data_IF_837356768989
#
_entry.id   IF_837356768989
#
_cell.length_a   1.000
_cell.length_b   1.000
_cell.length_c   1.000
_cell.angle_alpha   90.00
_cell.angle_beta   90.00
_cell.angle_gamma   90.00
#
_symmetry.space_group_name_H-M   'P 1'
#
loop_
_entity.id
_entity.type
_entity.pdbx_description
1 polymer ?
#
# COMPACT_ATOMS: atom_id res chain seq x y z
N UNK A 1 32.44 30.84 23.15
CA UNK A 1 32.21 30.31 21.63
C UNK A 1 33.00 31.56 21.05
N UNK A 2 34.52 30.60 20.14
CA UNK A 2 34.64 31.97 19.10
C UNK A 2 33.59 32.07 17.66
N UNK A 3 33.63 33.07 16.77
CA UNK A 3 32.96 33.04 16.22
C UNK A 3 33.21 32.30 15.05
N UNK A 4 34.49 31.54 14.94
CA UNK A 4 34.72 30.46 14.03
C UNK A 4 34.03 29.42 14.30
N UNK A 5 33.97 28.93 15.57
CA UNK A 5 32.74 27.82 16.14
C UNK A 5 31.50 27.36 15.72
N UNK A 6 31.13 28.75 16.15
CA UNK A 6 29.45 29.39 15.53
C UNK A 6 29.02 29.31 14.26
N UNK A 7 29.96 29.77 13.25
CA UNK A 7 30.17 29.52 12.03
C UNK A 7 30.60 28.22 11.36
N UNK A 8 31.12 27.44 11.80
CA UNK A 8 31.46 26.27 11.49
C UNK A 8 30.26 25.09 11.93
N UNK A 9 29.87 25.50 13.21
CA UNK A 9 28.53 24.70 13.65
C UNK A 9 27.16 24.97 12.82
N UNK A 10 26.92 26.22 12.93
CA UNK A 10 26.44 26.47 11.49
C UNK A 10 26.22 26.33 9.97
N UNK A 11 27.48 26.18 9.47
CA UNK A 11 27.47 25.69 8.78
C UNK A 11 27.20 23.88 8.12
N UNK A 12 27.86 22.94 9.22
CA UNK A 12 27.80 21.86 10.06
C UNK A 12 25.95 21.87 9.77
N UNK A 13 25.38 22.32 10.76
CA UNK A 13 23.93 22.12 10.44
C UNK A 13 23.58 22.52 9.27
N UNK A 14 23.76 23.51 8.48
CA UNK A 14 23.08 23.53 7.44
C UNK A 14 23.20 22.51 6.26
N UNK A 15 24.25 22.19 6.13
CA UNK A 15 25.38 20.98 5.27
C UNK A 15 23.87 19.68 5.25
N UNK A 16 24.16 19.05 7.01
CA UNK A 16 23.19 18.42 7.43
C UNK A 16 22.07 17.97 7.12
N UNK A 17 21.41 19.26 7.37
CA UNK A 17 19.94 19.65 7.06
C UNK A 17 19.72 19.22 5.51
N UNK A 18 20.80 20.44 4.49
CA UNK A 18 20.43 19.93 3.02
C UNK A 18 20.71 18.36 2.51
N UNK A 19 21.35 17.99 3.07
CA UNK A 19 22.12 16.40 2.96
C UNK A 19 20.62 15.49 3.14
N UNK A 20 19.95 15.85 4.48
CA UNK A 20 18.86 14.97 4.92
C UNK A 20 17.68 15.08 3.54
N UNK A 21 17.35 16.77 3.39
CA UNK A 21 16.82 16.80 2.37
C UNK A 21 16.76 16.15 1.03
N UNK A 22 17.79 16.77 0.59
CA UNK A 22 18.29 15.68 -0.73
C UNK A 22 18.17 13.92 -0.37
N UNK A 23 18.17 13.54 0.48
CA UNK A 23 18.13 11.74 0.80
C UNK A 23 16.57 11.78 1.16
N UNK A 24 15.89 12.53 1.26
CA UNK A 24 14.38 12.19 2.13
C UNK A 24 13.57 11.55 0.37
N UNK A 25 13.70 11.92 -0.25
CA UNK A 25 12.77 10.92 -1.36
C UNK A 25 13.08 9.79 -1.71
N UNK A 26 14.45 8.80 -1.04
CA UNK A 26 15.05 7.93 -1.24
C UNK A 26 14.49 7.00 -0.18
N UNK A 27 14.49 7.51 0.93
CA UNK A 27 14.34 6.76 1.93
C UNK A 27 12.88 5.89 1.85
N UNK A 28 12.02 6.25 0.93
CA UNK A 28 10.97 5.67 0.33
C UNK A 28 11.08 4.14 0.06
N UNK A 29 11.82 4.61 -1.16
CA UNK A 29 12.12 3.03 -1.82
C UNK A 29 13.23 2.40 -0.91
N UNK A 30 14.52 2.90 -0.18
CA UNK A 30 15.23 2.05 0.75
C UNK A 30 14.28 1.27 1.67
N UNK A 31 13.37 1.91 2.47
CA UNK A 31 12.03 1.41 3.54
C UNK A 31 11.83 0.06 2.86
N UNK A 32 10.99 0.12 1.87
CA UNK A 32 10.19 -0.99 1.06
C UNK A 32 11.25 -2.30 0.77
N UNK A 33 12.17 -1.19 0.05
CA UNK A 33 13.23 -2.48 -0.62
C UNK A 33 13.70 -3.80 1.19
N UNK A 34 13.99 -2.86 2.17
CA UNK A 34 14.45 -3.53 3.38
C UNK A 34 13.29 -4.42 3.97
N UNK A 35 12.17 -3.98 4.25
CA UNK A 35 10.85 -4.18 4.35
C UNK A 35 10.46 -5.82 3.78
N UNK A 36 10.82 -6.24 2.33
CA UNK A 36 10.47 -6.91 1.67
C UNK A 36 11.87 -7.72 1.44
N UNK A 37 13.42 -7.47 1.74
CA UNK A 37 14.05 -8.22 1.97
C UNK A 37 14.13 -8.60 3.25
N UNK A 38 13.42 -8.49 4.19
CA UNK A 38 13.49 -9.34 5.79
C UNK A 38 12.38 -10.09 5.77
N UNK A 39 11.07 -9.54 5.31
CA UNK A 39 10.08 -10.58 4.65
C UNK A 39 10.55 -11.69 3.71
N UNK A 40 11.19 -11.27 2.96
CA UNK A 40 11.48 -13.26 2.00
C UNK A 40 12.96 -13.27 2.02
N UNK A 41 13.42 -13.15 3.56
CA UNK A 41 14.59 -13.44 3.77
C UNK A 41 14.54 -15.19 3.71
N UNK A 42 13.58 -16.27 4.32
CA UNK A 42 13.40 -17.20 4.30
C UNK A 42 13.00 -17.66 3.00
N UNK A 43 12.81 -17.35 2.33
CA UNK A 43 12.48 -17.56 0.96
C UNK A 43 14.10 -17.61 0.29
N UNK A 44 15.07 -16.40 0.40
CA UNK A 44 16.06 -16.35 -0.02
C UNK A 44 17.06 -17.25 0.02
N UNK A 45 16.74 -17.25 1.60
CA UNK A 45 17.90 -18.40 2.37
C UNK A 45 17.97 -19.58 1.90
N UNK A 46 16.17 -20.36 1.40
CA UNK A 46 15.87 -21.70 0.79
C UNK A 46 16.77 -21.31 -0.14
N UNK A 47 16.32 -20.53 -1.29
CA UNK A 47 16.51 -20.87 -2.41
C UNK A 47 18.26 -20.66 -2.71
N UNK A 48 18.51 -19.81 -2.12
CA UNK A 48 20.53 -19.83 -1.81
C UNK A 48 20.92 -21.49 -1.33
N UNK A 49 20.91 -22.10 -0.37
CA UNK A 49 20.88 -23.14 0.33
C UNK A 49 20.60 -24.10 -0.92
N UNK A 50 19.38 -23.87 -1.58
CA UNK A 50 19.27 -24.60 -3.04
C UNK A 50 20.19 -24.46 -4.21
N UNK A 51 20.37 -23.72 -4.24
CA UNK A 51 21.62 -22.59 -5.23
C UNK A 51 23.38 -23.30 -4.37
N UNK A 52 23.30 -23.91 -3.83
CA UNK A 52 24.64 -24.21 -2.95
C UNK A 52 25.13 -22.89 -3.01
N UNK A 53 24.81 -22.55 -2.14
CA UNK A 53 25.35 -20.89 -1.61
C UNK A 53 25.65 -19.37 -2.89
N UNK A 54 25.21 -20.17 -4.19
CA UNK A 54 25.28 -18.84 -4.92
C UNK A 54 24.38 -17.94 -4.61
N UNK A 55 24.86 -16.56 -3.72
CA UNK A 55 24.13 -16.09 -3.70
C UNK A 55 23.41 -14.87 -4.88
N UNK A 56 23.90 -14.26 -5.82
CA UNK A 56 23.26 -13.34 -7.25
C UNK A 56 22.05 -14.26 -7.67
N UNK A 57 22.12 -15.87 -8.06
CA UNK A 57 20.90 -16.28 -8.69
C UNK A 57 20.31 -16.97 -8.40
N UNK A 58 20.28 -16.73 -6.38
CA UNK A 58 19.32 -16.83 -5.36
C UNK A 58 18.87 -15.84 -5.18
N UNK A 59 19.18 -13.91 -5.63
CA UNK A 59 18.57 -13.17 -4.98
C UNK A 59 17.89 -12.73 -6.37
N UNK A 60 17.95 -12.87 -7.87
CA UNK A 60 17.46 -12.70 -8.63
C UNK A 60 16.09 -13.65 -8.80
N UNK A 61 16.23 -15.45 -8.55
CA UNK A 61 15.19 -15.83 -8.01
C UNK A 61 14.35 -15.22 -7.24
N UNK A 62 14.80 -15.14 -6.11
CA UNK A 62 13.51 -14.10 -5.03
C UNK A 62 12.99 -13.06 -5.90
N UNK A 63 13.85 -12.30 -5.90
CA UNK A 63 13.41 -10.95 -7.24
C UNK A 63 12.33 -11.11 -7.44
N UNK A 64 12.60 -12.28 -9.16
CA UNK A 64 11.66 -12.32 -9.35
C UNK A 64 10.08 -12.99 -8.71
N UNK A 65 10.49 -14.07 -7.90
CA UNK A 65 8.94 -14.55 -6.86
C UNK A 65 8.38 -13.61 -6.48
N UNK A 66 9.24 -12.35 -5.87
CA UNK A 66 8.64 -10.93 -5.39
C UNK A 66 7.56 -10.49 -6.11
N UNK A 67 8.12 -10.03 -7.60
CA UNK A 67 7.86 -9.28 -8.53
C UNK A 67 6.81 -9.82 -9.13
N UNK A 68 6.44 -11.63 -9.31
CA UNK A 68 5.53 -12.18 -9.50
C UNK A 68 4.16 -12.50 -9.01
N UNK A 69 4.77 -12.50 -7.42
CA UNK A 69 4.16 -12.87 -6.33
C UNK A 69 3.05 -11.51 -5.48
N UNK A 70 4.18 -10.48 -5.36
CA UNK A 70 3.12 -8.90 -5.31
C UNK A 70 3.21 -8.25 -5.80
N UNK A 71 4.05 -7.92 -6.72
CA UNK A 71 4.58 -6.51 -7.37
C UNK A 71 3.34 -6.90 -8.88
N UNK A 72 3.31 -8.00 -9.49
CA UNK A 72 2.72 -7.89 -11.33
C UNK A 72 0.97 -7.66 -10.15
N UNK A 73 0.37 -8.65 -9.26
CA UNK A 73 -0.95 -8.78 -8.39
C UNK A 73 -1.25 -7.28 -8.41
N UNK A 74 -0.61 -6.64 -7.94
CA UNK A 74 -1.02 -5.03 -7.09
C UNK A 74 -0.85 -4.18 -8.52
N UNK A 75 -0.21 -4.16 -9.17
CA UNK A 75 -0.42 -3.22 -10.59
C UNK A 75 -1.48 -3.51 -11.18
N UNK A 76 -2.04 -4.99 -11.33
CA UNK A 76 -2.69 -5.45 -11.76
C UNK A 76 -4.62 -4.90 -11.13
N UNK A 77 -4.33 -4.74 -9.75
CA UNK A 77 -5.49 -4.30 -9.35
C UNK A 77 -5.32 -2.91 -9.49
N UNK A 78 -4.29 -2.50 -9.68
CA UNK A 78 -4.36 -0.47 -8.79
C UNK A 78 -5.09 -0.35 -10.48
N UNK A 79 -4.61 -1.14 -12.00
CA UNK A 79 -4.76 -0.61 -12.75
C UNK A 79 -6.65 -0.68 -12.89
N UNK A 80 -6.76 -2.07 -12.88
CA UNK A 80 -8.48 -2.86 -12.66
C UNK A 80 -9.44 -0.80 -11.57
N UNK A 81 -9.08 -0.98 -10.68
CA UNK A 81 -9.61 0.35 -9.53
C UNK A 81 -9.57 1.83 -10.27
N UNK A 82 -8.20 2.02 -11.11
CA UNK A 82 -8.03 2.96 -11.83
C UNK A 82 -9.24 2.98 -12.81
N UNK A 83 -9.30 2.05 -13.79
CA UNK A 83 -10.23 2.11 -15.11
C UNK A 83 -11.85 2.13 -14.27
N UNK A 84 -12.21 1.13 -13.76
CA UNK A 84 -13.06 1.78 -13.04
C UNK A 84 -13.82 2.89 -12.33
N UNK A 85 -12.57 3.37 -11.73
CA UNK A 85 -13.20 4.61 -10.46
C UNK A 85 -13.06 5.89 -12.54
N UNK A 86 -12.01 5.86 -13.56
CA UNK A 86 -12.32 6.68 -14.27
C UNK A 86 -13.69 6.67 -15.45
N UNK A 87 -13.99 5.54 -15.38
CA UNK A 87 -15.43 4.56 -15.67
C UNK A 87 -16.54 5.86 -14.80
N UNK A 88 -16.36 5.51 -13.58
CA UNK A 88 -17.40 5.95 -12.70
C UNK A 88 -17.56 7.77 -12.94
N UNK A 89 -16.06 8.09 -12.95
CA UNK A 89 -16.17 9.51 -13.02
C UNK A 89 -16.71 9.86 -14.45
N UNK A 90 -16.96 9.49 -15.61
CA UNK A 90 -16.78 9.71 -16.74
C UNK A 90 -19.04 9.62 -16.72
N UNK A 91 -19.56 8.34 -16.35
CA UNK A 91 -20.37 8.29 -15.86
C UNK A 91 -21.26 9.43 -15.04
N UNK A 92 -20.56 9.67 -14.07
CA UNK A 92 -21.35 10.87 -13.06
C UNK A 92 -21.01 11.90 -13.61
N UNK A 93 -19.92 12.52 -14.42
CA UNK A 93 -19.63 13.53 -15.46
C UNK A 93 -21.27 13.84 -16.88
N UNK A 94 -21.46 13.14 -17.06
CA UNK A 94 -22.04 12.52 -17.60
C UNK A 94 -23.70 12.92 -18.00
N UNK A 95 -24.00 12.51 -16.49
CA UNK A 95 -25.42 12.78 -16.16
C UNK A 95 -25.97 11.32 -16.01
N UNK A 96 -24.99 10.27 -16.59
CA UNK A 96 -25.66 8.64 -16.25
C UNK A 96 -25.80 7.87 -15.00
N UNK A 97 -25.29 8.95 -13.94
CA UNK A 97 -25.16 8.28 -12.76
C UNK A 97 -26.14 9.49 -12.25
N UNK A 98 -27.24 8.95 -11.56
CA UNK A 98 -28.43 9.59 -11.02
C UNK A 98 -27.81 9.00 -9.30
N UNK A 99 -27.09 9.46 -8.10
CA UNK A 99 -27.46 9.52 -6.95
C UNK A 99 -28.76 9.13 -6.29
N UNK A 100 -30.29 9.25 -7.07
CA UNK A 100 -31.29 9.46 -6.36
C UNK A 100 -31.50 7.87 -6.65
N UNK A 101 -30.99 7.22 -7.68
CA UNK A 101 -31.57 5.77 -7.75
C UNK A 101 -30.92 4.91 -6.69
N UNK A 102 -29.91 5.34 -5.94
CA UNK A 102 -29.39 4.16 -4.65
C UNK A 102 -30.32 5.08 -3.59
N UNK A 103 -30.69 5.62 -3.37
CA UNK A 103 -31.72 6.41 -2.40
C UNK A 103 -32.46 5.85 -2.07
N UNK A 104 -33.52 5.37 -3.71
CA UNK A 104 -34.69 4.99 -4.07
C UNK A 104 -34.44 3.71 -4.02
N UNK A 105 -33.35 2.86 -3.67
CA UNK A 105 -33.16 1.43 -3.80
C UNK A 105 -32.75 1.38 -2.27
N UNK A 106 -32.61 1.92 -1.56
CA UNK A 106 -32.08 1.48 0.24
C UNK A 106 -33.56 2.12 0.94
N UNK A 107 -34.47 2.90 0.27
CA UNK A 107 -35.71 3.03 0.61
C UNK A 107 -36.46 1.89 0.44
N UNK A 108 -36.69 0.84 -0.71
CA UNK A 108 -37.40 0.09 -1.54
C UNK A 108 -37.08 -0.93 -0.51
N UNK A 109 -35.67 -1.28 -0.83
CA UNK A 109 -35.15 -2.70 -0.19
C UNK A 109 -35.29 -2.96 1.69
N UNK A 110 -34.78 -1.54 2.27
CA UNK A 110 -34.68 -1.42 3.27
C UNK A 110 -35.46 -0.36 4.33
N UNK A 111 -37.25 -0.64 4.25
CA UNK A 111 -37.95 -0.04 4.63
C UNK A 111 -37.82 0.11 6.08
N UNK A 112 -37.30 -0.53 6.95
CA UNK A 112 -36.86 -0.51 8.26
C UNK A 112 -35.69 0.48 8.72
N UNK A 113 -35.07 0.66 7.83
CA UNK A 113 -33.77 1.84 8.11
C UNK A 113 -34.12 3.09 7.59
N UNK A 114 -34.96 3.35 6.76
CA UNK A 114 -35.80 4.75 6.45
C UNK A 114 -36.16 5.11 7.28
N UNK A 115 -37.59 4.19 7.94
CA UNK A 115 -37.84 4.38 8.95
C UNK A 115 -37.10 5.01 10.48
N UNK A 116 -36.18 4.18 10.51
CA UNK A 116 -35.46 4.44 11.62
C UNK A 116 -34.89 5.54 11.68
N UNK A 117 -34.05 6.17 10.55
CA UNK A 117 -33.25 7.05 9.96
C UNK A 117 -34.59 8.46 10.72
N UNK A 118 -35.84 8.58 10.06
CA UNK A 118 -36.83 9.22 10.06
C UNK A 118 -36.92 9.91 11.79
N UNK A 119 -37.22 8.43 12.40
CA UNK A 119 -37.42 8.53 13.93
C UNK A 119 -36.31 9.22 14.90
N UNK A 120 -35.02 9.21 14.38
CA UNK A 120 -33.96 10.34 14.44
C UNK A 120 -33.90 11.59 14.18
N UNK A 121 -34.84 11.99 13.25
CA UNK A 121 -34.58 13.04 12.73
C UNK A 121 -33.40 13.54 11.32
N UNK A 122 -33.37 12.57 10.82
CA UNK A 122 -32.28 12.59 9.67
C UNK A 122 -33.18 12.68 8.50
N UNK A 123 -33.00 13.69 8.18
CA UNK A 123 -33.83 14.35 6.40
C UNK A 123 -33.36 13.53 5.88
N UNK A 124 -34.35 12.77 4.74
CA UNK A 124 -33.53 12.25 3.71
C UNK A 124 -33.15 12.82 2.77
N UNK A 125 -32.99 14.10 2.27
CA UNK A 125 -33.26 15.50 2.20
C UNK A 125 -31.54 15.26 2.50
N UNK A 126 -31.26 15.72 3.32
CA UNK A 126 -29.66 16.27 3.33
C UNK A 126 -29.05 14.72 3.73
N UNK A 127 -29.61 13.35 3.75
CA UNK A 127 -28.52 12.25 3.22
C UNK A 127 -28.70 12.28 1.75
N UNK A 128 -29.61 12.31 0.97
CA UNK A 128 -29.09 12.71 -0.41
C UNK A 128 -28.03 13.60 -0.72
N UNK A 129 -28.06 14.72 -0.33
CA UNK A 129 -27.03 16.23 -0.08
C UNK A 129 -26.06 15.50 0.18
N UNK A 130 -25.38 14.94 0.81
CA UNK A 130 -23.97 14.56 1.24
C UNK A 130 -24.02 13.56 0.47
N UNK A 131 -24.32 12.08 0.23
CA UNK A 131 -24.35 11.52 -0.75
C UNK A 131 -23.61 11.76 -2.20
N UNK A 132 -24.45 12.64 -2.67
CA UNK A 132 -24.16 13.43 -3.86
C UNK A 132 -22.68 13.84 -3.72
N UNK A 133 -22.50 15.18 -2.90
CA UNK A 133 -20.93 15.79 -2.76
C UNK A 133 -19.91 14.36 -2.21
N UNK A 134 -20.52 13.47 -1.54
CA UNK A 134 -19.38 12.33 -1.53
C UNK A 134 -18.97 11.70 -3.00
N UNK A 135 -20.01 11.41 -3.32
CA UNK A 135 -19.50 10.94 -5.00
C UNK A 135 -18.67 11.99 -5.64
N UNK A 136 -19.11 13.22 -5.51
CA UNK A 136 -18.63 14.32 -6.90
C UNK A 136 -17.12 14.36 -5.84
N UNK A 137 -17.07 14.63 -4.43
CA UNK A 137 -15.47 14.89 -3.83
C UNK A 137 -14.93 13.39 -4.20
N UNK A 138 -15.27 12.05 -4.12
CA UNK A 138 -14.80 11.28 -4.01
C UNK A 138 -13.87 10.83 -5.28
N UNK A 139 -15.39 11.47 -6.49
CA UNK A 139 -14.73 10.65 -7.82
C UNK A 139 -13.69 11.91 -8.06
N UNK A 140 -14.00 13.25 -7.98
CA UNK A 140 -12.75 14.57 -8.04
C UNK A 140 -11.49 13.73 -7.25
N UNK A 141 -11.11 13.55 -5.96
CA UNK A 141 -10.08 13.05 -5.28
C UNK A 141 -9.46 11.70 -6.07
N UNK A 142 -10.34 10.80 -6.76
CA UNK A 142 -9.56 9.83 -7.85
C UNK A 142 -9.16 10.12 -9.57
N UNK A 143 -9.96 11.39 -9.82
CA UNK A 143 -9.72 11.82 -11.28
C UNK A 143 -8.10 12.85 -10.79
N UNK A 144 -7.77 13.01 -9.44
CA UNK A 144 -7.00 13.99 -9.32
C UNK A 144 -5.43 13.25 -8.55
N UNK A 145 -5.38 11.74 -8.38
CA UNK A 145 -4.54 10.46 -8.30
C UNK A 145 -4.25 9.89 -9.51
N UNK A 146 -5.22 10.32 -10.35
CA UNK A 146 -4.88 9.63 -11.92
C UNK A 146 -3.74 10.69 -12.00
N UNK A 147 -4.11 12.00 -12.34
CA UNK A 147 -3.57 13.66 -13.20
C UNK A 147 -2.18 13.09 -12.38
N UNK A 148 -1.92 13.03 -11.19
CA UNK A 148 -0.58 12.86 -9.97
C UNK A 148 -0.22 11.82 -10.59
N UNK A 149 -0.43 11.04 -10.61
CA UNK A 149 0.57 9.86 -10.85
C UNK A 149 0.94 9.75 -12.29
N UNK A 150 0.30 10.31 -13.20
CA UNK A 150 0.67 9.93 -14.90
C UNK A 150 1.63 11.68 -14.60
N UNK A 151 1.69 12.99 -14.42
CA UNK A 151 2.37 13.51 -14.20
C UNK A 151 3.56 13.30 -13.53
N UNK A 152 3.79 12.55 -12.27
CA UNK A 152 4.84 12.01 -11.68
C UNK A 152 5.31 10.75 -12.25
N UNK A 153 4.68 10.00 -13.53
CA UNK A 153 5.45 8.80 -14.01
C UNK A 153 6.42 8.33 -13.84
N UNK A 154 7.30 9.23 -14.22
CA UNK A 154 8.91 9.29 -14.31
C UNK A 154 9.59 8.88 -13.25
N UNK A 155 9.13 9.91 -12.16
CA UNK A 155 9.79 10.04 -10.89
C UNK A 155 9.22 8.70 -10.36
N UNK A 156 8.03 7.88 -10.31
CA UNK A 156 7.56 6.80 -9.52
C UNK A 156 8.30 5.63 -10.26
N UNK A 157 8.58 5.47 -11.72
CA UNK A 157 9.06 4.41 -12.11
C UNK A 157 10.75 4.58 -12.04
N UNK A 158 11.38 5.39 -11.85
CA UNK A 158 12.19 5.50 -11.09
C UNK A 158 12.90 5.22 -9.94
N UNK A 159 11.83 6.16 -8.59
CA UNK A 159 11.90 5.48 -7.65
C UNK A 159 11.65 3.90 -7.27
N UNK A 160 10.79 3.15 -8.30
CA UNK A 160 10.09 1.74 -8.20
C UNK A 160 10.94 1.23 -8.64
N UNK A 161 12.10 1.33 -9.50
CA UNK A 161 13.31 0.74 -10.39
C UNK A 161 14.58 1.05 -8.92
N UNK A 162 14.70 1.83 -8.81
CA UNK A 162 15.63 1.76 -7.30
C UNK A 162 15.28 0.81 -5.76
N UNK A 163 13.92 1.03 -6.01
CA UNK A 163 13.60 0.24 -4.71
C UNK A 163 13.99 -1.37 -5.08
N UNK A 164 13.50 -1.86 -6.36
CA UNK A 164 13.90 -3.04 -7.10
C UNK A 164 15.34 -3.23 -6.96
N UNK A 165 16.12 -2.58 -7.72
CA UNK A 165 17.58 -2.14 -7.36
C UNK A 165 18.38 -2.63 -6.08
N UNK A 166 17.91 -1.86 -5.05
CA UNK A 166 18.10 -2.12 -3.48
C UNK A 166 17.71 -3.30 -3.06
N UNK A 167 16.47 -3.83 -3.00
CA UNK A 167 16.07 -4.80 -2.94
C UNK A 167 16.74 -6.28 -3.30
N UNK A 168 17.05 -6.36 -4.33
CA UNK A 168 17.97 -7.07 -4.71
C UNK A 168 19.79 -6.86 -3.73
N UNK A 169 20.10 -6.28 -4.20
CA UNK A 169 21.05 -5.96 -3.02
C UNK A 169 20.68 -6.43 -1.74
N UNK A 170 19.61 -6.25 -1.28
CA UNK A 170 19.52 -6.20 0.38
C UNK A 170 19.34 -8.11 0.87
N UNK A 171 18.97 -8.50 -0.61
CA UNK A 171 19.02 -10.00 -0.84
C UNK A 171 19.79 -10.67 -0.94
N UNK A 172 20.95 -10.21 -1.56
CA UNK A 172 22.27 -10.94 -2.05
C UNK A 172 23.57 -10.58 -1.06
N UNK A 173 23.59 -9.37 -0.75
CA UNK A 173 24.45 -8.94 0.50
C UNK A 173 24.07 -8.41 1.87
N UNK A 174 22.63 -9.22 2.16
CA UNK A 174 22.40 -8.15 3.40
C UNK A 174 23.15 -8.56 4.38
N UNK A 175 23.68 -9.46 4.76
CA UNK A 175 24.79 -10.04 5.94
C UNK A 175 26.20 -8.61 5.89
N UNK A 176 26.19 -8.79 4.82
CA UNK A 176 27.59 -7.18 4.38
C UNK A 176 27.38 -6.03 4.99
N UNK A 177 25.74 -5.69 4.42
CA UNK A 177 25.06 -4.68 4.52
C UNK A 177 24.82 -4.20 6.09
N UNK A 178 24.57 -4.93 6.65
CA UNK A 178 24.20 -5.11 7.84
C UNK A 178 25.45 -5.15 9.17
N UNK A 179 26.25 -5.89 8.66
CA UNK A 179 27.31 -5.89 9.20
C UNK A 179 28.54 -4.18 9.60
N UNK A 180 27.99 -3.49 8.20
CA UNK A 180 28.84 -2.42 7.52
C UNK A 180 27.98 -1.24 8.28
N UNK A 181 26.51 -1.53 8.47
CA UNK A 181 25.44 -0.72 9.15
C UNK A 181 26.16 -0.29 10.49
N UNK A 182 26.24 -1.89 11.26
CA UNK A 182 26.59 -2.67 12.45
C UNK A 182 28.05 -1.27 13.45
N UNK A 183 29.34 -1.34 11.85
CA UNK A 183 30.12 -0.81 12.42
C UNK A 183 30.56 0.89 12.29
N UNK A 184 28.94 1.54 11.12
CA UNK A 184 29.10 2.41 11.50
C UNK A 184 27.90 3.43 12.52
N UNK A 185 27.57 2.19 13.28
CA UNK A 185 27.16 3.33 14.77
C UNK A 185 28.24 3.08 15.60
N UNK A 186 28.25 3.89 16.79
CA UNK A 186 28.75 4.41 17.63
C UNK A 186 27.74 3.76 19.47
N UNK A 187 27.39 2.78 19.31
CA UNK A 187 26.52 2.18 20.27
C UNK A 187 26.86 1.10 21.03
N UNK A 188 27.80 0.32 20.00
CA UNK A 188 28.39 -0.23 21.20
C UNK A 188 27.74 -2.16 20.01
N UNK A 189 28.52 -2.11 19.59
CA UNK A 189 28.14 -3.80 18.64
C UNK A 189 27.21 -5.05 19.11
N UNK A 190 27.21 -4.80 20.58
CA UNK A 190 26.48 -5.86 20.74
C UNK A 190 24.87 -5.17 21.14
N UNK A 191 24.84 -4.11 20.94
CA UNK A 191 23.37 -3.76 21.47
C UNK A 191 22.54 -3.01 19.95
N UNK A 192 23.55 -2.90 19.07
CA UNK A 192 23.20 -2.25 17.71
C UNK A 192 22.64 -4.24 16.91
N UNK A 193 23.19 -5.30 17.16
CA UNK A 193 22.87 -6.67 16.53
C UNK A 193 21.90 -6.71 17.49
N UNK A 194 21.41 -6.67 18.96
CA UNK A 194 20.45 -6.69 19.14
C UNK A 194 19.01 -5.66 19.06
N UNK A 195 19.42 -4.64 18.72
CA UNK A 195 18.44 -3.72 17.97
C UNK A 195 18.29 -4.38 17.11
N UNK A 196 18.80 -4.67 15.62
CA UNK A 196 18.65 -4.98 14.56
C UNK A 196 17.99 -6.37 14.23
N UNK A 197 17.86 -7.10 15.14
CA UNK A 197 17.60 -8.64 15.69
C UNK A 197 15.80 -8.12 16.39
N UNK A 198 15.72 -7.48 17.11
CA UNK A 198 14.46 -7.04 17.55
C UNK A 198 13.31 -6.49 16.50
N UNK A 199 14.35 -5.61 15.51
CA UNK A 199 13.84 -5.03 14.16
C UNK A 199 13.04 -5.88 13.49
N UNK A 200 13.89 -7.40 12.94
CA UNK A 200 13.55 -7.89 12.34
C UNK A 200 12.63 -8.98 12.89
N UNK A 201 12.19 -9.11 14.40
CA UNK A 201 11.55 -9.85 15.21
C UNK A 201 10.34 -9.16 14.80
N UNK A 202 9.99 -7.71 14.85
CA UNK A 202 9.27 -7.16 14.88
C UNK A 202 8.44 -6.86 14.01
N UNK A 203 9.39 -6.73 12.78
CA UNK A 203 8.94 -6.62 10.97
C UNK A 203 8.20 -8.30 10.82
N UNK A 204 8.82 -8.97 11.13
CA UNK A 204 8.27 -10.63 10.80
C UNK A 204 6.94 -10.88 11.58
N UNK A 205 6.96 -10.09 12.81
CA UNK A 205 5.45 -10.76 13.81
C UNK A 205 4.78 -9.26 12.84
N UNK A 206 5.29 -8.55 12.72
CA UNK A 206 3.76 -7.76 11.78
C UNK A 206 3.46 -8.16 10.55
N UNK A 207 4.33 -8.85 10.14
CA UNK A 207 4.14 -9.01 8.65
C UNK A 207 2.88 -10.28 8.76
N UNK A 208 3.23 -11.10 9.37
CA UNK A 208 2.49 -12.63 9.55
C UNK A 208 1.60 -12.45 10.91
N UNK A 209 1.07 -11.26 11.38
CA UNK A 209 -0.38 -10.57 11.62
C UNK A 209 -1.15 -9.74 10.75
N UNK A 210 -0.38 -9.90 9.52
CA UNK A 210 -1.05 -8.91 8.70
C UNK A 210 -1.61 -10.21 7.64
N UNK A 211 -0.83 -10.81 7.40
CA UNK A 211 -1.16 -12.01 6.63
C UNK A 211 -2.16 -12.71 6.93
N UNK A 212 -2.63 -12.74 8.38
CA UNK A 212 -3.27 -13.42 8.94
C UNK A 212 -4.66 -12.81 8.73
N UNK A 213 -4.63 -11.85 9.18
CA UNK A 213 -5.53 -10.64 8.77
C UNK A 213 -6.34 -10.75 7.22
N UNK A 214 -5.16 -10.86 6.76
CA UNK A 214 -4.96 -10.78 5.30
C UNK A 214 -5.85 -11.76 4.52
N UNK A 215 -5.63 -12.93 4.97
CA UNK A 215 -6.54 -14.57 5.33
C UNK A 215 -7.80 -14.36 5.67
N UNK A 216 -7.70 -13.67 7.09
CA UNK A 216 -9.16 -13.63 7.52
C UNK A 216 -10.33 -12.29 6.20
N UNK A 217 -9.74 -11.46 5.97
CA UNK A 217 -10.78 -10.65 5.16
C UNK A 217 -10.45 -10.68 3.64
N UNK A 218 -9.70 -11.55 3.24
CA UNK A 218 -9.85 -11.91 1.86
C UNK A 218 -10.70 -12.94 1.92
N UNK A 219 -10.85 -13.89 2.67
CA UNK A 219 -11.93 -15.20 2.56
C UNK A 219 -13.44 -14.73 3.32
N UNK A 220 -13.25 -13.54 4.30
CA UNK A 220 -14.77 -12.87 4.01
C UNK A 220 -15.00 -11.60 3.12
N UNK A 221 -13.75 -11.08 2.92
CA UNK A 221 -14.60 -10.50 1.79
C UNK A 221 -15.08 -11.26 0.50
N UNK A 222 -14.37 -12.12 -0.01
CA UNK A 222 -14.78 -12.98 -0.87
C UNK A 222 -16.04 -13.57 -0.88
N UNK A 223 -16.46 -13.91 0.42
CA UNK A 223 -17.52 -14.96 0.79
C UNK A 223 -18.84 -13.81 0.52
N UNK A 224 -18.61 -12.68 1.04
CA UNK A 224 -19.56 -11.30 0.67
C UNK A 224 -19.45 -10.59 -0.78
N UNK A 225 -18.76 -11.24 -1.65
CA UNK A 225 -18.44 -10.63 -3.13
C UNK A 225 -19.37 -11.86 -3.74
N UNK A 226 -18.86 -13.12 -3.00
CA UNK A 226 -19.63 -14.38 -3.56
C UNK A 226 -21.17 -14.39 -3.44
N UNK A 227 -21.79 -13.78 -2.30
CA UNK A 227 -22.69 -13.78 -1.97
C UNK A 227 -23.68 -12.55 -2.50
N UNK A 228 -23.27 -11.32 -2.67
CA UNK A 228 -23.64 -10.26 -3.14
C UNK A 228 -23.45 -10.20 -5.38
N UNK A 229 -23.20 -11.26 -5.84
CA UNK A 229 -23.07 -12.01 -6.93
C UNK A 229 -22.16 -11.07 -7.94
N UNK A 230 -20.64 -10.31 -7.13
CA UNK A 230 -19.68 -10.40 -7.92
C UNK A 230 -18.93 -10.69 -8.86
N UNK A 231 -18.93 -10.67 -10.13
CA UNK A 231 -18.21 -11.94 -11.08
C UNK A 231 -16.49 -11.85 -10.50
N UNK A 232 -15.99 -12.81 -10.58
CA UNK A 232 -14.37 -13.30 -9.82
C UNK A 232 -14.60 -13.24 -8.51
N UNK A 233 -15.49 -13.37 -7.29
CA UNK A 233 -15.37 -13.14 -6.27
C UNK A 233 -13.89 -13.81 -5.26
N UNK A 234 -13.39 -15.25 -5.62
CA UNK A 234 -12.11 -15.47 -5.42
C UNK A 234 -11.12 -15.01 -5.96
N UNK A 235 -11.22 -14.32 -7.18
CA UNK A 235 -9.75 -13.29 -7.36
C UNK A 235 -9.82 -12.31 -6.28
N UNK A 236 -10.80 -11.51 -5.78
CA UNK A 236 -11.02 -10.73 -5.52
C UNK A 236 -10.88 -10.58 -4.07
N UNK A 237 -11.10 -11.96 -3.36
CA UNK A 237 -10.87 -12.08 -2.07
C UNK A 237 -9.00 -12.68 -1.99
N UNK A 238 -8.50 -13.45 -2.95
CA UNK A 238 -7.16 -13.64 -2.92
C UNK A 238 -6.55 -11.91 -3.05
N UNK A 239 -6.80 -11.16 -3.66
CA UNK A 239 -6.72 -10.15 -3.89
C UNK A 239 -6.21 -9.04 -2.64
N UNK A 240 -7.19 -9.51 -1.64
CA UNK A 240 -7.98 -8.73 -0.83
C UNK A 240 -6.72 -9.48 0.54
N UNK A 241 -6.33 -10.75 0.45
CA UNK A 241 -5.49 -11.18 1.10
C UNK A 241 -3.94 -11.16 0.91
N UNK A 242 -3.57 -10.63 -0.25
CA UNK A 242 -2.48 -10.13 -0.85
C UNK A 242 -2.27 -8.83 -0.45
N UNK A 243 -2.74 -7.96 -0.93
CA UNK A 243 -3.13 -6.14 -0.44
C UNK A 243 -2.70 -5.93 0.96
N UNK A 244 -3.33 -6.95 1.86
CA UNK A 244 -3.20 -6.59 3.37
C UNK A 244 -1.85 -6.84 3.87
N UNK A 245 -0.57 -6.74 2.91
CA UNK A 245 0.72 -7.30 3.08
C UNK A 245 1.51 -6.11 3.27
N UNK A 246 0.48 -4.93 2.43
CA UNK A 246 0.99 -3.06 2.17
C UNK A 246 0.18 -2.27 3.45
N UNK A 247 1.30 -2.31 4.34
CA UNK A 247 0.50 -1.55 5.71
C UNK A 247 0.18 0.03 5.16
N UNK A 248 0.38 0.80 4.37
CA UNK A 248 0.08 2.11 3.38
C UNK A 248 -1.10 1.93 3.47
N UNK A 249 -2.11 0.76 2.43
CA UNK A 249 -2.69 0.71 1.54
C UNK A 249 -3.80 -0.43 1.83
N UNK A 250 -3.29 -1.93 2.30
CA UNK A 250 -4.43 -2.43 3.34
C UNK A 250 -5.37 -2.79 1.95
N UNK A 251 -6.33 -3.96 2.77
CA UNK A 251 -7.30 -4.55 2.01
C UNK A 251 -8.18 -3.18 1.62
N UNK A 252 -8.10 -1.89 2.09
CA UNK A 252 -8.92 -0.59 2.12
C UNK A 252 -8.77 -0.34 0.58
N UNK A 253 -7.94 -0.73 0.11
CA UNK A 253 -7.57 -0.46 -1.36
C UNK A 253 -8.30 -0.80 -2.32
N UNK A 254 -9.19 -2.39 -2.11
CA UNK A 254 -9.72 -3.39 -2.80
C UNK A 254 -11.47 -3.14 -2.21
N UNK A 255 -11.43 -2.97 -0.99
CA UNK A 255 -12.89 -3.21 -0.76
C UNK A 255 -13.68 -1.83 -1.06
N UNK A 256 -13.13 -0.74 -0.35
CA UNK A 256 -13.23 1.12 -0.69
C UNK A 256 -13.94 1.21 -1.70
N UNK A 257 -12.97 0.82 -2.89
CA UNK A 257 -13.34 1.32 -4.26
C UNK A 257 -14.74 0.17 -4.79
N UNK A 258 -14.35 -1.63 -4.11
CA UNK A 258 -15.39 -2.10 -4.93
C UNK A 258 -16.86 -1.81 -4.11
N UNK A 259 -16.61 -1.38 -2.55
CA UNK A 259 -18.09 -1.05 -2.03
C UNK A 259 -18.09 0.18 -2.64
N UNK A 260 -17.65 1.37 -2.65
CA UNK A 260 -18.07 2.80 -3.36
C UNK A 260 -18.69 2.48 -5.02
N UNK A 261 -18.25 1.22 -5.90
CA UNK A 261 -19.10 0.62 -7.02
C UNK A 261 -20.32 -0.20 -6.31
N UNK A 262 -19.96 -0.80 -5.89
CA UNK A 262 -21.35 -1.35 -5.53
C UNK A 262 -22.61 -0.23 -4.74
N UNK A 263 -21.88 0.55 -3.60
CA UNK A 263 -23.24 1.40 -2.99
C UNK A 263 -23.44 2.04 -4.25
N UNK A 264 -22.72 2.20 -5.27
CA UNK A 264 -23.24 3.24 -6.64
C UNK A 264 -24.00 2.23 -7.45
N UNK A 265 -24.05 1.21 -8.02
CA UNK A 265 -24.13 0.53 -8.89
C UNK A 265 -25.61 -0.27 -8.20
N UNK A 266 -25.96 -0.29 -6.81
CA UNK A 266 -27.25 -0.72 -6.49
C UNK A 266 -26.83 -1.87 -5.36
#
# INVERSE_FOLDING_TARGET
>A
MTLQKVSFLGALGLVSLAFIWLVSPFLMPVFWAATLAIVFNPAQSFIEQRLKGRATPAALLTLLLIVATVIVPTMLLFSAVASEASLLYVRIQNGQFDPNEILTWVQIQLPAVSGYLADIGVNINDVRANVSRFAVTGSQFIGSLALTVGQNAVNFTAMFFLMLYLLFFFLRDGKTILEALIYALPLGDERERALFAKFAEVSRATIKGTLLIGVVQGTLGGLMFYFVGIEAAVFWGVMMMVLSLLPVVGASLVWAPAALIMFING
#
